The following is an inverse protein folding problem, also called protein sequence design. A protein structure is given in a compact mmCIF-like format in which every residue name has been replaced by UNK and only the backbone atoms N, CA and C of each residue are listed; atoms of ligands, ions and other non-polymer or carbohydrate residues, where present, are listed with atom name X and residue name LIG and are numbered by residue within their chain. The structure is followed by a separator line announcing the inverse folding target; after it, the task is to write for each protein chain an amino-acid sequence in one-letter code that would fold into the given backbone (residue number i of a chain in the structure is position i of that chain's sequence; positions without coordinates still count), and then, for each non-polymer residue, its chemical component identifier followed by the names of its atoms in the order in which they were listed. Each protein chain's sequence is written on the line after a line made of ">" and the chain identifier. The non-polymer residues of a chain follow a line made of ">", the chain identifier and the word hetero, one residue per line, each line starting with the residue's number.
data_IF_083603436432
#
_entry.id   IF_083603436432
#
_cell.length_a   1.000
_cell.length_b   1.000
_cell.length_c   1.000
_cell.angle_alpha   90.00
_cell.angle_beta   90.00
_cell.angle_gamma   90.00
#
_symmetry.space_group_name_H-M   'P 1'
#
loop_
_entity.id
_entity.type
_entity.pdbx_description
1 polymer ?
#
# COMPACT_ATOMS: atom_id res chain seq x y z
N UNK A 1 47.40 15.46 10.71
CA UNK A 1 46.67 15.98 9.46
C UNK A 1 45.25 16.32 9.89
N UNK A 2 44.82 17.30 9.80
CA UNK A 2 43.47 18.10 10.62
C UNK A 2 42.60 17.99 8.93
N UNK A 3 41.75 16.77 9.81
CA UNK A 3 40.77 16.78 9.19
C UNK A 3 39.38 17.68 9.44
N UNK A 4 38.59 17.98 8.92
CA UNK A 4 37.68 18.86 9.27
C UNK A 4 36.67 17.82 9.58
N UNK A 5 35.54 18.31 10.51
CA UNK A 5 34.85 18.06 11.29
C UNK A 5 33.41 18.31 10.77
N UNK A 6 32.33 17.74 11.70
CA UNK A 6 31.03 18.28 11.70
C UNK A 6 30.00 17.71 10.65
N UNK A 7 29.58 18.89 9.54
CA UNK A 7 28.84 18.44 8.30
C UNK A 7 29.40 17.78 7.20
N UNK A 8 30.76 18.35 7.18
CA UNK A 8 31.76 17.76 5.76
C UNK A 8 32.11 16.12 5.99
N UNK A 9 31.39 15.43 7.50
CA UNK A 9 32.55 14.59 7.79
C UNK A 9 31.71 13.03 6.92
N UNK A 10 31.83 12.42 6.11
CA UNK A 10 31.19 11.34 5.51
C UNK A 10 32.08 10.28 5.17
N UNK A 11 31.28 9.35 6.05
CA UNK A 11 31.82 7.92 5.82
C UNK A 11 31.52 7.17 4.83
N UNK A 12 31.60 6.62 3.58
CA UNK A 12 30.82 6.17 2.19
C UNK A 12 31.66 4.69 2.19
N UNK A 13 31.01 3.46 1.94
CA UNK A 13 31.60 2.84 1.52
C UNK A 13 30.74 2.11 0.17
N UNK A 14 31.59 1.98 -0.82
CA UNK A 14 30.95 1.58 -2.19
C UNK A 14 29.95 0.12 -2.35
N UNK A 15 29.35 -0.66 -1.23
CA UNK A 15 28.41 -1.61 -0.84
C UNK A 15 27.38 -1.01 -0.51
N UNK A 16 27.68 -0.24 0.58
CA UNK A 16 26.52 -0.40 1.53
C UNK A 16 26.26 1.38 1.96
N UNK A 17 26.98 2.48 1.06
CA UNK A 17 26.55 3.78 1.02
C UNK A 17 27.54 4.63 2.20
N UNK A 18 26.92 6.17 2.20
CA UNK A 18 27.09 6.70 3.54
C UNK A 18 26.66 5.55 4.85
N UNK A 19 27.76 5.72 5.78
CA UNK A 19 27.46 4.94 7.22
C UNK A 19 27.40 5.70 8.20
N UNK A 20 27.96 7.03 8.00
CA UNK A 20 27.14 8.17 9.13
C UNK A 20 26.19 9.19 9.06
N UNK A 21 25.87 9.61 9.71
CA UNK A 21 24.42 10.92 10.06
C UNK A 21 25.76 11.87 10.12
N UNK A 22 25.80 13.31 8.76
CA UNK A 22 26.38 14.24 8.87
C UNK A 22 25.35 14.97 9.95
N UNK A 23 26.35 16.04 11.20
CA UNK A 23 25.95 16.66 11.98
C UNK A 23 24.46 17.95 11.19
N UNK A 24 24.74 18.35 9.97
CA UNK A 24 23.98 19.28 9.14
C UNK A 24 22.77 18.34 8.74
N UNK A 25 22.33 16.92 9.22
CA UNK A 25 22.04 16.08 8.37
C UNK A 25 21.70 16.05 7.14
N UNK A 26 22.64 16.29 6.41
CA UNK A 26 22.68 16.42 4.80
C UNK A 26 24.12 16.72 4.66
N UNK A 27 24.31 15.64 3.70
CA UNK A 27 26.09 15.66 2.76
C UNK A 27 26.57 16.89 1.86
N UNK A 28 27.49 17.44 2.60
CA UNK A 28 28.17 18.26 1.87
C UNK A 28 28.91 18.07 0.48
N UNK A 29 28.94 18.79 -0.28
CA UNK A 29 30.08 18.50 -1.39
C UNK A 29 31.50 18.49 -0.67
N UNK A 30 31.91 17.56 -0.73
CA UNK A 30 33.31 17.71 -0.56
C UNK A 30 34.68 17.57 -1.35
N UNK A 31 35.55 18.46 -1.54
CA UNK A 31 36.57 18.36 -2.79
C UNK A 31 37.84 17.58 -2.86
N UNK A 32 37.74 16.64 -1.61
CA UNK A 32 38.66 15.72 -1.50
C UNK A 32 38.57 14.45 -0.59
N UNK A 33 39.13 13.60 -0.36
CA UNK A 33 38.20 12.12 0.14
C UNK A 33 39.66 11.12 0.38
N UNK A 34 39.78 10.71 1.61
CA UNK A 34 40.80 9.17 1.97
C UNK A 34 39.59 7.82 0.91
N UNK A 35 40.46 7.45 0.17
CA UNK A 35 40.31 5.74 0.17
C UNK A 35 40.86 4.59 0.18
N UNK A 36 40.46 4.11 0.79
CA UNK A 36 40.58 2.64 1.42
C UNK A 36 40.36 1.83 0.41
N UNK A 37 40.72 1.25 -0.94
CA UNK A 37 40.59 0.50 -2.01
C UNK A 37 41.35 -1.21 -1.62
N UNK A 38 40.55 -1.92 -1.94
CA UNK A 38 41.03 -3.50 -1.75
C UNK A 38 42.02 -4.00 -2.72
N UNK A 39 43.06 -4.77 -2.59
CA UNK A 39 43.80 -4.65 -3.75
C UNK A 39 43.56 -6.84 -3.99
N UNK A 40 42.73 -6.96 -3.25
CA UNK A 40 41.89 -8.70 -3.30
C UNK A 40 41.48 -8.87 -4.80
N UNK A 41 41.51 -9.79 -4.98
CA UNK A 41 41.20 -10.46 -6.43
C UNK A 41 39.39 -10.46 -6.35
N UNK A 42 38.74 -9.78 -7.36
CA UNK A 42 37.20 -10.25 -7.59
C UNK A 42 36.61 -11.51 -7.27
N UNK A 43 35.86 -11.57 -5.87
CA UNK A 43 35.11 -12.92 -5.75
C UNK A 43 34.08 -12.59 -5.05
N UNK A 44 32.89 -12.86 -5.88
CA UNK A 44 31.67 -12.20 -5.30
C UNK A 44 30.78 -13.95 -4.39
N UNK A 45 31.58 -14.83 -4.31
CA UNK A 45 31.14 -16.31 -3.60
C UNK A 45 31.17 -15.72 -2.10
N UNK A 46 29.96 -15.78 -1.36
CA UNK A 46 29.87 -16.02 0.01
C UNK A 46 30.65 -17.24 0.80
N UNK A 47 31.72 -16.71 1.76
CA UNK A 47 32.30 -17.57 2.48
C UNK A 47 32.31 -17.46 3.77
N UNK A 48 31.58 -16.36 3.98
CA UNK A 48 31.13 -16.59 5.64
C UNK A 48 30.13 -15.67 5.61
N UNK A 49 29.35 -15.95 6.63
CA UNK A 49 28.37 -15.36 7.07
C UNK A 49 28.84 -13.98 8.25
N UNK A 50 28.07 -12.94 8.25
CA UNK A 50 28.04 -12.11 9.85
C UNK A 50 26.15 -11.29 10.32
N UNK A 51 26.03 -11.81 11.29
CA UNK A 51 24.85 -10.68 11.63
C UNK A 51 24.87 -9.35 11.52
N UNK A 52 24.26 -8.35 10.54
CA UNK A 52 23.97 -7.35 10.48
C UNK A 52 23.51 -6.54 12.16
N UNK A 53 23.23 -7.06 12.68
CA UNK A 53 23.16 -6.25 14.47
C UNK A 53 24.26 -7.34 15.17
N UNK A 54 24.62 -6.64 15.76
CA UNK A 54 25.77 -7.05 16.68
C UNK A 54 25.77 -7.69 18.31
N UNK A 55 23.89 -6.72 18.61
CA UNK A 55 23.45 -7.97 20.01
C UNK A 55 21.97 -7.45 19.95
N UNK A 56 21.09 -8.78 20.26
CA UNK A 56 19.59 -8.73 20.20
C UNK A 56 19.21 -8.08 21.63
N UNK A 57 18.71 -7.25 21.87
CA UNK A 57 18.22 -6.73 22.68
C UNK A 57 16.56 -6.62 23.14
N UNK A 58 15.63 -7.70 23.52
CA UNK A 58 14.49 -7.79 23.27
C UNK A 58 13.29 -8.35 24.68
N UNK A 59 12.59 -7.77 25.07
CA UNK A 59 11.42 -8.06 25.54
C UNK A 59 10.70 -9.38 25.52
N UNK A 60 10.57 -9.91 26.74
CA UNK A 60 10.00 -11.33 26.72
C UNK A 60 8.77 -11.77 25.80
N UNK A 61 8.69 -12.71 24.94
CA UNK A 61 7.44 -12.26 24.02
C UNK A 61 7.80 -11.62 22.78
N UNK A 62 9.31 -11.36 22.33
CA UNK A 62 9.82 -10.17 21.13
C UNK A 62 10.01 -11.29 20.05
N UNK A 63 10.08 -11.04 19.00
CA UNK A 63 10.27 -11.64 17.83
C UNK A 63 11.26 -10.99 17.07
N UNK A 64 12.27 -11.97 16.26
CA UNK A 64 13.46 -11.47 15.66
C UNK A 64 13.95 -12.19 14.22
N UNK A 65 13.83 -11.57 13.19
CA UNK A 65 13.95 -12.01 11.91
C UNK A 65 15.89 -11.25 12.24
N UNK A 66 16.28 -11.82 12.19
CA UNK A 66 17.80 -11.69 11.48
C UNK A 66 18.01 -11.39 9.65
N UNK A 67 18.90 -10.21 9.65
CA UNK A 67 19.76 -10.40 8.35
C UNK A 67 21.24 -10.69 8.48
N UNK A 68 21.63 -11.13 7.61
CA UNK A 68 22.94 -11.46 6.96
C UNK A 68 23.75 -10.81 6.10
N UNK A 69 24.85 -10.11 6.52
CA UNK A 69 26.30 -9.58 5.57
C UNK A 69 26.66 -11.05 4.95
N UNK A 70 27.51 -10.99 4.03
CA UNK A 70 28.06 -12.58 3.13
C UNK A 70 29.34 -11.53 3.03
N UNK A 71 30.26 -12.21 3.40
CA UNK A 71 31.82 -11.90 2.60
C UNK A 71 32.36 -12.80 2.18
N UNK A 72 33.32 -12.73 0.94
CA UNK A 72 34.00 -13.70 0.53
C UNK A 72 35.47 -14.05 1.18
N UNK A 73 36.04 -14.41 0.99
CA UNK A 73 36.98 -15.22 1.26
C UNK A 73 38.24 -14.55 1.40
N UNK A 74 38.12 -13.05 1.07
CA UNK A 74 39.71 -12.04 1.38
C UNK A 74 38.65 -11.15 2.06
N UNK A 75 37.46 -11.38 2.99
CA UNK A 75 36.82 -10.41 4.01
C UNK A 75 36.24 -9.34 3.36
N UNK A 76 35.90 -9.53 2.14
CA UNK A 76 35.32 -8.13 1.43
C UNK A 76 33.58 -8.80 1.85
N UNK A 77 33.11 -7.53 1.62
CA UNK A 77 31.49 -7.73 1.96
C UNK A 77 31.07 -7.57 0.54
N UNK A 78 30.38 -8.96 0.18
CA UNK A 78 29.83 -9.62 -1.01
C UNK A 78 28.28 -9.28 -1.57
N UNK A 79 27.70 -9.32 -0.32
CA UNK A 79 26.11 -9.74 -0.52
C UNK A 79 25.91 -9.04 1.07
N UNK A 80 24.62 -7.84 0.68
CA UNK A 80 23.69 -7.18 1.69
C UNK A 80 22.64 -8.04 2.37
N UNK A 81 22.20 -9.07 1.85
CA UNK A 81 21.06 -9.66 2.11
C UNK A 81 21.20 -11.30 2.07
N UNK A 82 22.12 -12.00 2.56
CA UNK A 82 22.22 -13.47 2.49
C UNK A 82 20.93 -13.96 2.51
N UNK A 83 20.51 -14.96 1.88
CA UNK A 83 19.29 -16.05 1.93
C UNK A 83 19.56 -17.53 2.45
N UNK A 84 18.91 -18.37 2.84
CA UNK A 84 19.17 -20.29 3.19
C UNK A 84 19.30 -19.81 4.50
N UNK A 85 19.83 -18.62 5.37
CA UNK A 85 20.78 -18.73 6.61
C UNK A 85 19.61 -19.70 7.50
N UNK A 86 19.93 -20.65 8.04
CA UNK A 86 19.11 -21.23 9.27
C UNK A 86 19.19 -20.58 10.83
N UNK A 87 18.78 -20.21 11.56
CA UNK A 87 18.67 -19.88 12.90
C UNK A 87 18.42 -20.69 14.20
N UNK A 88 19.31 -21.08 15.65
CA UNK A 88 18.69 -21.97 16.18
C UNK A 88 19.17 -20.90 17.63
N UNK A 89 18.45 -21.55 18.81
CA UNK A 89 18.52 -20.96 19.90
C UNK A 89 19.07 -22.14 21.11
N UNK A 90 19.11 -22.19 22.43
CA UNK A 90 18.87 -22.83 23.27
C UNK A 90 17.30 -22.60 23.44
N UNK A 91 16.86 -23.87 24.19
CA UNK A 91 15.22 -23.61 24.79
C UNK A 91 15.11 -22.78 25.61
N UNK A 92 16.28 -22.59 26.58
CA UNK A 92 15.79 -22.03 27.70
C UNK A 92 15.59 -20.40 27.13
N UNK A 93 16.09 -19.98 26.28
CA UNK A 93 15.67 -18.79 25.36
C UNK A 93 14.41 -18.14 24.77
N UNK A 94 14.12 -19.67 24.27
CA UNK A 94 13.47 -19.55 23.42
C UNK A 94 12.92 -20.60 22.12
N UNK A 95 12.30 -20.52 21.20
CA UNK A 95 12.09 -21.51 19.79
C UNK A 95 12.62 -20.76 18.66
N UNK A 96 12.90 -20.94 17.69
CA UNK A 96 12.88 -20.87 16.02
C UNK A 96 11.34 -21.34 15.68
N UNK A 97 10.81 -19.96 14.90
CA UNK A 97 9.59 -20.22 14.32
C UNK A 97 10.21 -20.04 12.38
N UNK A 98 10.04 -21.06 11.39
CA UNK A 98 10.46 -21.12 10.45
C UNK A 98 11.54 -20.81 9.92
N UNK A 99 12.53 -22.07 10.75
CA UNK A 99 14.11 -21.62 10.68
C UNK A 99 14.75 -20.12 10.84
N UNK A 100 14.11 -19.48 10.55
CA UNK A 100 14.54 -17.80 10.27
C UNK A 100 13.83 -16.68 11.46
N UNK A 101 12.95 -16.87 11.75
CA UNK A 101 12.42 -15.81 13.50
C UNK A 101 12.53 -16.75 14.54
N UNK A 102 13.12 -15.89 15.34
CA UNK A 102 13.21 -15.75 16.96
C UNK A 102 12.52 -15.57 17.83
N UNK A 103 11.81 -16.09 18.49
CA UNK A 103 10.94 -15.84 19.40
C UNK A 103 11.21 -16.64 20.91
N UNK A 104 11.24 -15.27 21.89
CA UNK A 104 11.56 -14.92 22.98
C UNK A 104 10.52 -15.52 24.43
N UNK A 105 10.18 -16.79 24.27
CA UNK A 105 9.70 -17.13 25.53
C UNK A 105 9.81 -17.77 26.70
N UNK A 106 10.84 -18.53 26.45
CA UNK A 106 12.18 -19.26 27.10
C UNK A 106 12.18 -18.56 29.26
N UNK A 107 12.70 -18.89 29.25
CA UNK A 107 13.11 -18.35 31.16
C UNK A 107 14.22 -17.70 31.41
N UNK A 108 15.19 -18.47 30.48
CA UNK A 108 16.67 -17.63 30.26
C UNK A 108 16.36 -16.07 29.98
N UNK A 109 17.34 -15.29 30.73
CA UNK A 109 17.70 -13.81 30.17
C UNK A 109 18.47 -13.54 29.21
N UNK A 110 19.20 -14.14 29.38
CA UNK A 110 20.92 -14.08 28.22
C UNK A 110 21.60 -15.19 27.61
N UNK A 111 21.97 -14.95 26.36
CA UNK A 111 22.42 -16.44 25.76
C UNK A 111 22.63 -15.78 24.26
N UNK A 112 23.12 -16.73 23.19
CA UNK A 112 23.44 -16.69 22.08
C UNK A 112 22.43 -16.68 21.41
N UNK A 113 21.83 -16.24 20.04
CA UNK A 113 21.18 -17.03 18.58
C UNK A 113 22.73 -17.19 17.88
N UNK A 114 22.53 -18.51 17.22
CA UNK A 114 23.64 -19.55 16.37
C UNK A 114 23.19 -19.20 14.87
N UNK A 115 23.96 -18.80 14.20
CA UNK A 115 23.06 -18.57 12.50
C UNK A 115 24.28 -19.91 11.71
N UNK A 116 23.58 -20.20 10.54
CA UNK A 116 23.99 -21.64 10.13
C UNK A 116 23.92 -21.16 8.97
N UNK A 117 25.31 -21.20 8.12
CA UNK A 117 25.37 -20.77 6.45
C UNK A 117 26.17 -22.07 5.70
N UNK A 118 25.70 -23.03 4.42
CA UNK A 118 26.84 -23.91 3.95
C UNK A 118 27.41 -24.72 5.36
N UNK A 119 27.50 -25.27 6.09
CA UNK A 119 28.11 -25.47 7.18
C UNK A 119 28.87 -24.75 8.19
N UNK A 120 28.95 -23.63 7.88
CA UNK A 120 29.71 -22.41 9.03
C UNK A 120 28.49 -22.08 9.89
N UNK A 121 29.08 -21.57 10.95
CA UNK A 121 28.43 -21.24 11.77
C UNK A 121 28.99 -19.61 12.88
N UNK A 122 27.86 -18.95 12.84
CA UNK A 122 28.40 -17.61 13.49
C UNK A 122 27.08 -17.31 14.96
N UNK A 123 27.79 -16.98 16.20
CA UNK A 123 26.30 -16.55 17.04
C UNK A 123 26.83 -14.87 17.59
N UNK A 124 25.43 -14.40 17.78
CA UNK A 124 25.27 -13.13 18.19
C UNK A 124 24.77 -13.30 19.99
N UNK A 125 25.28 -12.47 20.42
CA UNK A 125 24.31 -12.50 21.81
C UNK A 125 23.20 -11.85 21.84
N UNK A 126 22.30 -12.82 22.75
CA UNK A 126 20.89 -12.03 23.43
C UNK A 126 20.99 -11.39 24.81
N UNK A 127 20.09 -10.36 24.84
CA UNK A 127 19.46 -10.32 26.39
C UNK A 127 17.85 -10.31 26.42
N UNK A 128 17.55 -10.96 26.99
CA UNK A 128 15.71 -10.99 27.44
C UNK A 128 15.56 -9.95 28.23
N UNK A 129 14.96 -8.87 28.07
CA UNK A 129 14.52 -7.87 29.29
C UNK A 129 13.02 -8.15 29.74
N UNK A 130 13.26 -7.76 31.08
CA UNK A 130 12.08 -8.18 31.85
C UNK A 130 10.78 -7.47 31.82
N UNK A 131 9.68 -7.81 32.38
CA UNK A 131 8.90 -6.64 32.68
C UNK A 131 7.81 -6.08 31.59
N UNK A 132 7.33 -7.48 31.40
CA UNK A 132 5.97 -7.19 30.30
C UNK A 132 5.08 -7.05 31.65
N UNK A 133 4.80 -5.83 32.05
CA UNK A 133 3.98 -5.99 33.23
C UNK A 133 3.17 -4.63 32.30
N UNK A 134 2.66 -4.76 31.02
CA UNK A 134 2.01 -3.85 30.20
C UNK A 134 1.41 -4.50 29.01
N UNK A 135 0.76 -3.68 28.19
CA UNK A 135 0.78 -4.63 26.73
C UNK A 135 -0.31 -3.35 26.51
N UNK A 136 0.02 -3.20 24.75
CA UNK A 136 -0.86 -2.00 24.42
C UNK A 136 -1.31 -2.78 22.59
N UNK A 137 -1.96 -2.99 21.99
CA UNK A 137 -2.42 -3.13 20.92
C UNK A 137 -2.07 -2.13 20.27
N UNK A 138 -0.83 -2.10 19.20
CA UNK A 138 -0.74 -0.74 18.70
C UNK A 138 -1.63 -0.01 17.84
N UNK A 139 -2.79 -0.58 17.31
CA UNK A 139 -3.63 0.25 17.09
C UNK A 139 -4.95 0.44 17.84
N UNK A 140 -5.02 1.67 18.56
CA UNK A 140 -6.99 1.67 18.79
C UNK A 140 -8.17 1.24 18.46
N UNK A 141 -7.94 1.25 16.90
CA UNK A 141 -8.74 0.76 15.98
C UNK A 141 -8.23 0.63 14.51
N UNK A 142 -9.28 -0.48 13.86
CA UNK A 142 -8.65 -0.53 12.18
C UNK A 142 -9.99 -0.74 11.58
N UNK A 143 -9.82 -0.55 10.02
CA UNK A 143 -10.92 -1.15 9.69
C UNK A 143 -10.43 -2.33 8.55
N UNK A 144 -11.28 -3.28 8.52
CA UNK A 144 -11.09 -4.14 7.75
C UNK A 144 -11.92 -4.44 6.39
N UNK A 145 -11.11 -4.84 5.19
CA UNK A 145 -11.96 -5.24 4.17
C UNK A 145 -12.85 -6.51 4.48
N UNK A 146 -13.01 -7.06 4.78
CA UNK A 146 -13.53 -8.78 4.85
C UNK A 146 -12.47 -9.84 4.14
N UNK A 147 -11.83 -9.15 3.00
CA UNK A 147 -11.02 -10.19 2.20
C UNK A 147 -9.18 -10.63 2.46
N UNK A 148 -8.97 -9.43 2.98
CA UNK A 148 -7.50 -9.61 3.86
C UNK A 148 -7.65 -10.02 5.14
N UNK A 149 -6.88 -11.18 5.63
CA UNK A 149 -6.32 -11.41 7.28
C UNK A 149 -5.23 -10.27 7.47
N UNK A 150 -5.73 -10.05 9.12
CA UNK A 150 -4.80 -9.21 9.59
C UNK A 150 -4.16 -9.43 11.06
N UNK A 151 -2.47 -9.34 11.01
CA UNK A 151 -2.66 -10.01 12.16
C UNK A 151 -1.86 -9.08 13.24
N UNK A 152 -2.99 -8.61 14.69
CA UNK A 152 -2.89 -7.79 15.46
C UNK A 152 -1.43 -7.45 15.71
N UNK A 153 -0.66 -5.71 15.69
CA UNK A 153 0.80 -5.66 16.85
C UNK A 153 0.65 -5.45 17.89
N UNK A 154 1.46 -5.74 18.95
CA UNK A 154 1.76 -5.80 20.17
C UNK A 154 2.74 -5.10 20.74
N UNK A 155 2.37 -4.08 21.50
CA UNK A 155 3.81 -3.99 22.13
C UNK A 155 3.47 -3.41 24.09
N UNK A 156 4.67 -3.57 24.36
CA UNK A 156 4.75 -3.42 25.49
C UNK A 156 5.80 -2.10 25.75
N UNK A 157 5.80 -1.58 27.40
CA UNK A 157 6.66 -0.71 27.26
C UNK A 157 7.67 -0.91 28.61
N UNK A 158 9.08 -0.82 28.30
CA UNK A 158 9.90 -1.34 29.61
C UNK A 158 10.91 0.32 29.65
N UNK A 159 10.88 0.92 31.12
CA UNK A 159 11.26 2.00 31.11
C UNK A 159 10.65 3.02 30.08
N UNK A 160 11.74 3.90 29.71
CA UNK A 160 10.95 5.16 28.55
C UNK A 160 10.50 4.23 27.17
N UNK A 161 11.12 2.81 26.83
CA UNK A 161 11.29 2.38 25.42
C UNK A 161 9.73 1.65 25.23
N UNK A 162 9.23 1.65 24.24
CA UNK A 162 8.50 1.03 23.31
C UNK A 162 8.99 0.02 23.20
N UNK A 163 8.04 -1.33 23.00
CA UNK A 163 9.15 -2.64 22.06
C UNK A 163 8.01 -3.56 21.64
N UNK A 164 7.82 -3.76 20.40
CA UNK A 164 6.96 -5.00 20.00
C UNK A 164 7.03 -6.42 20.69
N UNK A 165 6.22 -6.98 20.71
CA UNK A 165 6.19 -8.21 21.31
C UNK A 165 5.12 -8.91 20.27
N UNK A 166 4.92 -10.56 20.19
CA UNK A 166 4.17 -11.24 19.36
C UNK A 166 2.83 -11.48 19.67
N UNK A 167 2.11 -11.13 18.97
CA UNK A 167 0.82 -11.67 19.28
C UNK A 167 0.54 -12.84 19.30
N UNK A 168 1.50 -13.95 19.21
CA UNK A 168 1.32 -15.52 19.64
C UNK A 168 1.53 -15.59 21.38
N UNK A 169 1.83 -14.51 21.89
CA UNK A 169 1.82 -14.49 23.71
C UNK A 169 0.57 -14.10 24.38
N UNK A 170 -0.63 -13.91 23.15
CA UNK A 170 -1.84 -13.47 23.98
C UNK A 170 -2.97 -14.65 23.78
N UNK A 171 -3.67 -14.56 24.75
CA UNK A 171 -5.13 -14.93 23.80
C UNK A 171 -5.95 -14.02 23.79
N UNK A 172 -6.61 -14.14 22.03
CA UNK A 172 -7.30 -13.21 21.34
C UNK A 172 -8.84 -13.72 21.80
N UNK A 173 -9.74 -12.66 21.43
CA UNK A 173 -11.31 -12.56 21.85
C UNK A 173 -11.77 -11.80 20.79
N UNK A 174 -12.76 -12.27 19.98
CA UNK A 174 -13.51 -11.19 19.44
C UNK A 174 -14.89 -10.96 20.04
N UNK A 175 -15.67 -9.60 20.64
CA UNK A 175 -16.57 -9.70 21.40
C UNK A 175 -17.87 -9.76 20.59
N UNK A 176 -18.03 -9.94 18.94
CA UNK A 176 -18.98 -10.30 18.32
C UNK A 176 -18.25 -11.26 17.15
N UNK A 177 -18.48 -12.31 17.33
CA UNK A 177 -17.11 -13.59 16.21
C UNK A 177 -18.42 -13.10 14.85
N UNK A 178 -19.77 -13.49 14.75
CA UNK A 178 -20.03 -13.10 13.40
C UNK A 178 -20.15 -11.80 12.92
N UNK A 179 -19.25 -10.81 13.18
CA UNK A 179 -18.50 -9.33 12.47
C UNK A 179 -17.33 -9.75 12.30
N UNK A 180 -16.26 -10.46 13.40
CA UNK A 180 -15.14 -10.45 13.38
C UNK A 180 -14.78 -11.83 13.76
N UNK A 181 -13.84 -12.62 13.29
CA UNK A 181 -13.45 -14.10 13.69
C UNK A 181 -11.66 -13.58 13.98
N UNK A 182 -11.17 -13.93 15.58
CA UNK A 182 -9.81 -13.65 15.62
C UNK A 182 -9.01 -15.34 16.03
N UNK A 183 -7.72 -15.42 15.52
CA UNK A 183 -6.89 -16.91 16.16
C UNK A 183 -6.73 -16.66 17.39
N UNK A 184 -7.77 -17.26 18.22
CA UNK A 184 -7.54 -17.61 19.71
C UNK A 184 -6.17 -17.09 20.30
N UNK A 185 -4.58 -17.92 19.17
CA UNK A 185 -3.67 -17.69 19.56
C UNK A 185 -2.58 -17.09 18.81
N UNK A 186 -3.62 -17.13 17.81
CA UNK A 186 -2.00 -16.24 16.49
C UNK A 186 -2.42 -14.44 16.60
N UNK A 187 -3.29 -14.31 16.90
CA UNK A 187 -4.16 -12.61 16.62
C UNK A 187 -4.34 -12.50 15.47
N UNK A 188 -4.51 -13.58 14.36
CA UNK A 188 -4.76 -13.21 12.94
C UNK A 188 -6.44 -12.95 12.84
N UNK A 189 -6.70 -11.54 12.68
CA UNK A 189 -7.78 -11.12 12.44
C UNK A 189 -8.80 -11.37 10.96
N UNK A 190 -10.00 -11.90 11.03
CA UNK A 190 -10.64 -11.66 9.91
C UNK A 190 -12.27 -10.97 9.67
N UNK A 191 -12.26 -10.20 8.88
CA UNK A 191 -13.55 -9.71 9.17
C UNK A 191 -14.81 -10.78 8.45
N UNK A 192 -16.01 -10.72 9.30
CA UNK A 192 -16.99 -11.64 8.18
C UNK A 192 -18.19 -11.04 7.85
N UNK A 193 -18.74 -9.91 8.09
CA UNK A 193 -19.51 -8.87 7.85
C UNK A 193 -19.62 -7.39 8.20
N UNK A 194 -20.17 -6.70 7.33
CA UNK A 194 -20.09 -5.11 7.45
C UNK A 194 -20.72 -5.05 9.28
N UNK A 195 -19.82 -3.90 9.71
CA UNK A 195 -20.42 -3.63 11.52
C UNK A 195 -19.51 -3.15 12.39
N UNK A 196 -19.34 -3.24 13.22
CA UNK A 196 -18.06 -2.60 14.48
C UNK A 196 -18.48 -4.07 15.98
N UNK A 197 -16.98 -3.81 16.01
CA UNK A 197 -17.22 -4.83 17.62
C UNK A 197 -15.53 -4.36 18.16
N UNK A 198 -15.58 -4.86 19.16
CA UNK A 198 -13.99 -5.10 19.80
C UNK A 198 -13.13 -6.51 19.72
N UNK A 199 -11.86 -6.36 19.57
CA UNK A 199 -11.28 -7.67 19.93
C UNK A 199 -10.62 -7.52 21.66
N UNK A 200 -10.35 -7.95 21.73
CA UNK A 200 -9.52 -8.29 23.36
C UNK A 200 -8.33 -9.00 23.36
N UNK A 201 -7.29 -8.69 23.75
CA UNK A 201 -6.28 -9.25 23.99
C UNK A 201 -5.55 -9.35 25.25
N UNK A 202 -5.49 -10.77 25.43
CA UNK A 202 -5.31 -10.78 27.08
C UNK A 202 -4.05 -11.36 27.53
N UNK A 203 -2.98 -11.18 28.19
CA UNK A 203 -1.91 -12.14 28.49
C UNK A 203 -1.63 -12.07 30.75
N UNK A 204 -1.89 -13.06 30.74
CA UNK A 204 -2.17 -13.42 32.36
C UNK A 204 -3.06 -11.98 32.94
N UNK A 205 -3.16 -11.54 33.83
CA UNK A 205 -3.94 -10.57 34.25
C UNK A 205 -4.06 -9.23 33.61
N UNK A 206 -3.05 -9.08 32.68
CA UNK A 206 -3.37 -7.92 31.55
C UNK A 206 -3.90 -8.06 30.12
N UNK A 207 -4.87 -6.91 29.78
CA UNK A 207 -5.00 -6.54 28.33
C UNK A 207 -5.54 -5.39 28.19
N UNK A 208 -5.72 -5.67 26.63
CA UNK A 208 -6.09 -4.64 25.76
C UNK A 208 -6.98 -4.77 24.44
N UNK A 209 -7.79 -3.55 24.27
CA UNK A 209 -8.84 -3.61 23.62
C UNK A 209 -8.35 -2.76 21.97
N UNK A 210 -9.17 -3.53 20.94
CA UNK A 210 -9.03 -2.79 19.89
C UNK A 210 -10.34 -2.39 19.05
N UNK A 211 -10.72 -1.59 18.84
CA UNK A 211 -11.82 -1.10 17.73
C UNK A 211 -12.06 -1.68 16.38
N UNK A 212 -12.76 -2.41 16.15
CA UNK A 212 -12.44 -3.10 14.58
C UNK A 212 -13.79 -2.62 14.10
N UNK A 213 -13.92 -2.21 12.71
CA UNK A 213 -15.06 -1.81 11.54
C UNK A 213 -14.97 -3.06 10.56
N UNK A 214 -15.42 -3.72 10.16
CA UNK A 214 -15.46 -4.20 8.32
C UNK A 214 -16.11 -3.56 7.93
N UNK A 215 -15.57 -3.29 6.73
CA UNK A 215 -16.55 -2.47 5.47
C UNK A 215 -16.35 -3.38 4.45
N UNK A 216 -16.70 -4.46 3.70
CA UNK A 216 -16.55 -5.32 2.82
C UNK A 216 -16.93 -4.55 1.67
N UNK A 217 -16.10 -4.03 0.85
CA UNK A 217 -16.48 -3.50 -0.64
C UNK A 217 -17.47 -4.53 -1.36
N UNK A 218 -18.83 -3.92 -2.04
CA UNK A 218 -19.44 -5.02 -2.72
C UNK A 218 -18.97 -5.26 -4.38
N UNK A 219 -17.75 -4.61 -4.81
CA UNK A 219 -17.38 -4.94 -6.21
C UNK A 219 -15.92 -4.67 -6.40
N UNK A 220 -15.02 -5.32 -7.02
CA UNK A 220 -13.76 -5.31 -7.18
C UNK A 220 -13.68 -3.74 -7.41
N UNK A 221 -13.90 -2.90 -8.32
CA UNK A 221 -14.03 -1.58 -8.68
C UNK A 221 -15.48 -1.09 -8.58
N UNK A 222 -15.26 -0.03 -7.44
CA UNK A 222 -15.66 0.84 -6.61
C UNK A 222 -15.95 2.56 -7.45
N UNK A 223 -16.17 3.01 -7.39
CA UNK A 223 -16.84 4.44 -7.87
C UNK A 223 -16.53 5.47 -6.37
N UNK A 224 -15.59 6.29 -6.52
CA UNK A 224 -15.16 7.10 -5.30
C UNK A 224 -16.46 8.07 -4.95
N UNK A 225 -16.66 8.49 -6.03
CA UNK A 225 -18.37 9.52 -6.23
C UNK A 225 -18.95 9.11 -7.20
N UNK A 226 -20.22 8.13 -6.41
CA UNK A 226 -20.94 7.31 -7.70
C UNK A 226 -21.69 8.51 -7.91
N UNK A 227 -21.96 9.66 -7.32
CA UNK A 227 -23.13 10.62 -7.57
C UNK A 227 -21.98 12.18 -7.55
N UNK A 228 -21.51 11.85 -8.56
CA UNK A 228 -20.25 13.15 -8.92
C UNK A 228 -21.56 14.44 -8.96
N UNK A 229 -21.25 15.30 -7.96
CA UNK A 229 -21.68 16.18 -7.81
C UNK A 229 -20.39 17.56 -8.03
N UNK A 230 -20.06 18.32 -8.93
CA UNK A 230 -19.24 18.83 -9.14
C UNK A 230 -19.02 20.18 -8.01
N UNK A 231 -20.07 20.89 -7.99
CA UNK A 231 -20.16 21.86 -7.26
C UNK A 231 -19.73 21.35 -6.14
N UNK A 232 -19.93 20.20 -5.34
CA UNK A 232 -18.54 19.97 -4.26
C UNK A 232 -17.60 19.80 -3.88
N UNK A 233 -16.64 19.93 -5.53
CA UNK A 233 -15.92 19.75 -5.57
C UNK A 233 -14.94 21.33 -5.53
N UNK A 234 -13.95 21.58 -4.79
CA UNK A 234 -13.01 22.75 -4.59
C UNK A 234 -11.90 22.62 -5.80
N UNK A 235 -12.12 23.64 -6.83
CA UNK A 235 -11.51 23.34 -8.12
C UNK A 235 -10.52 24.78 -8.08
N UNK A 236 -9.26 24.62 -8.15
CA UNK A 236 -8.24 25.91 -8.12
C UNK A 236 -7.08 25.54 -9.23
N UNK A 237 -6.79 26.58 -10.07
CA UNK A 237 -5.77 26.85 -11.26
C UNK A 237 -4.93 27.80 -11.23
N UNK A 238 -3.71 27.47 -11.60
CA UNK A 238 -3.11 28.78 -11.98
C UNK A 238 -2.59 28.16 -13.38
N UNK A 239 -2.64 29.00 -13.90
CA UNK A 239 -2.27 29.41 -15.65
C UNK A 239 -3.55 28.82 -16.54
N UNK A 240 -4.74 29.33 -16.06
CA UNK A 240 -5.99 29.19 -16.77
C UNK A 240 -6.56 30.08 -15.97
N UNK A 241 -7.51 30.41 -17.15
CA UNK A 241 -8.87 31.47 -16.60
C UNK A 241 -10.27 31.14 -17.46
N UNK A 242 -11.30 31.41 -17.39
CA UNK A 242 -13.13 31.03 -18.00
C UNK A 242 -13.08 29.63 -17.65
N UNK A 243 -12.56 28.78 -16.41
CA UNK A 243 -12.78 27.78 -16.12
C UNK A 243 -14.26 26.94 -16.01
N UNK A 244 -14.75 25.98 -16.61
CA UNK A 244 -16.04 25.08 -16.76
C UNK A 244 -15.42 24.22 -16.39
N UNK A 245 -16.15 23.33 -15.41
CA UNK A 245 -16.40 22.24 -14.63
C UNK A 245 -17.73 21.64 -15.23
N UNK A 246 -18.39 20.06 -16.19
CA UNK A 246 -19.39 20.07 -16.26
C UNK A 246 -19.21 18.46 -15.64
N UNK A 247 -20.12 17.96 -14.89
CA UNK A 247 -20.06 16.35 -14.49
C UNK A 247 -20.99 16.12 -15.82
N UNK A 248 -20.19 14.48 -16.01
CA UNK A 248 -20.70 13.87 -16.60
C UNK A 248 -20.14 12.17 -16.05
N UNK A 249 -21.28 11.38 -15.84
CA UNK A 249 -21.40 10.10 -14.96
C UNK A 249 -20.84 10.17 -13.80
N UNK A 250 -19.51 9.96 -13.83
CA UNK A 250 -18.69 9.56 -12.49
C UNK A 250 -17.71 10.13 -12.19
N UNK A 251 -17.13 11.02 -13.36
CA UNK A 251 -16.33 12.01 -14.26
C UNK A 251 -16.71 13.50 -14.21
N UNK A 252 -16.54 14.08 -15.28
CA UNK A 252 -16.62 15.76 -15.70
C UNK A 252 -15.31 15.93 -16.60
N UNK A 253 -16.05 16.70 -17.39
CA UNK A 253 -15.42 17.75 -18.11
C UNK A 253 -15.41 19.08 -18.02
N UNK A 254 -13.45 19.51 -18.26
CA UNK A 254 -12.85 20.28 -17.70
C UNK A 254 -12.33 21.22 -18.87
N UNK A 255 -12.68 22.64 -19.09
CA UNK A 255 -12.25 23.47 -20.19
C UNK A 255 -11.95 24.66 -19.40
N UNK A 256 -10.78 25.32 -20.02
CA UNK A 256 -10.40 26.63 -19.39
C UNK A 256 -9.60 26.75 -21.00
N UNK A 257 -9.17 28.47 -20.34
CA UNK A 257 -7.81 29.14 -21.37
C UNK A 257 -6.83 29.20 -21.30
N UNK A 258 -5.71 29.25 -21.30
CA UNK A 258 -4.81 28.89 -20.66
C UNK A 258 -3.91 30.37 -20.52
N UNK A 259 -3.08 30.90 -19.89
CA UNK A 259 -2.72 31.90 -19.44
C UNK A 259 -0.92 31.44 -19.07
N UNK A 260 -0.43 32.86 -19.20
CA UNK A 260 1.20 32.66 -18.71
C UNK A 260 1.50 32.28 -17.26
N UNK A 261 1.49 31.52 -16.93
CA UNK A 261 2.19 30.95 -15.44
C UNK A 261 3.54 30.28 -15.29
N UNK A 262 4.11 30.65 -14.75
CA UNK A 262 5.59 29.65 -14.21
C UNK A 262 5.48 28.22 -14.00
N UNK A 263 4.35 27.86 -13.31
CA UNK A 263 4.15 26.40 -12.51
C UNK A 263 2.72 26.58 -12.79
N UNK A 264 2.02 26.00 -14.08
CA UNK A 264 0.77 25.58 -13.86
C UNK A 264 0.55 24.63 -13.74
N UNK A 265 -0.64 24.47 -13.03
CA UNK A 265 -1.47 23.58 -11.94
C UNK A 265 -2.72 23.28 -11.95
N UNK A 266 -3.75 22.25 -11.98
CA UNK A 266 -4.72 21.93 -11.76
C UNK A 266 -4.76 21.23 -10.23
N UNK A 267 -5.73 21.71 -9.55
CA UNK A 267 -6.45 21.22 -7.65
C UNK A 267 -7.38 21.11 -7.86
N UNK A 268 -7.74 19.46 -7.86
CA UNK A 268 -8.95 19.13 -7.37
C UNK A 268 -8.96 18.72 -5.53
N UNK A 269 -9.83 19.07 -5.09
CA UNK A 269 -10.04 19.03 -3.95
C UNK A 269 -11.59 18.66 -3.33
N UNK A 270 -11.61 17.33 -2.61
CA UNK A 270 -12.93 17.23 -2.09
C UNK A 270 -11.71 16.04 -1.17
N UNK A 271 -12.81 15.90 0.19
CA UNK A 271 -12.48 14.81 1.27
C UNK A 271 -13.09 13.42 0.65
N UNK A 272 -12.93 12.36 0.20
CA UNK A 272 -13.42 10.77 0.24
C UNK A 272 -13.13 9.96 1.41
N UNK A 273 -13.97 9.80 2.15
CA UNK A 273 -13.39 8.33 3.12
C UNK A 273 -13.55 7.06 2.00
N UNK A 274 -12.20 6.67 1.99
CA UNK A 274 -12.27 4.98 1.56
C UNK A 274 -12.87 3.62 2.61
N UNK A 275 -13.00 3.16 1.58
CA UNK A 275 -13.92 2.02 1.74
C UNK A 275 -12.69 0.42 2.42
N UNK A 276 -11.88 0.93 3.63
CA UNK A 276 -10.84 0.15 4.38
C UNK A 276 -9.52 0.69 3.08
N UNK A 277 -8.26 0.15 3.20
CA UNK A 277 -7.70 0.17 2.05
C UNK A 277 -7.98 -0.46 0.18
N UNK A 278 -8.00 0.23 -0.44
CA UNK A 278 -8.10 -0.24 -1.48
C UNK A 278 -7.04 -0.61 -1.62
N UNK A 279 -6.39 -1.61 -3.03
CA UNK A 279 -5.36 -1.85 -3.44
C UNK A 279 -4.96 -1.02 -4.43
N UNK A 280 -5.65 0.04 -4.93
CA UNK A 280 -5.28 0.47 -6.09
C UNK A 280 -6.23 2.02 -5.88
N UNK A 281 -6.21 2.98 -5.85
CA UNK A 281 -6.94 4.08 -6.88
C UNK A 281 -6.08 4.03 -8.38
N UNK A 282 -7.63 3.74 -9.07
CA UNK A 282 -7.89 4.92 -10.26
C UNK A 282 -8.04 5.91 -10.69
N UNK A 283 -7.81 6.32 -11.82
CA UNK A 283 -8.16 7.52 -12.64
C UNK A 283 -8.03 7.59 -14.23
N UNK A 284 -9.20 7.70 -14.94
CA UNK A 284 -9.40 8.02 -16.24
C UNK A 284 -9.35 9.03 -16.57
N UNK A 285 -8.48 9.72 -17.61
CA UNK A 285 -8.36 10.99 -18.07
C UNK A 285 -8.06 10.79 -19.18
N UNK A 286 -8.45 11.53 -19.85
CA UNK A 286 -8.45 12.23 -21.41
C UNK A 286 -7.60 13.85 -21.68
N UNK A 287 -6.32 13.86 -21.21
CA UNK A 287 -5.85 15.55 -21.23
C UNK A 287 -6.39 16.28 -22.30
N UNK A 288 -6.74 15.75 -23.05
CA UNK A 288 -6.87 16.53 -24.44
C UNK A 288 -5.56 17.13 -25.28
N UNK A 289 -5.64 18.61 -25.39
CA UNK A 289 -4.03 19.17 -25.74
C UNK A 289 -3.33 19.61 -24.45
N UNK A 290 -3.80 19.99 -23.20
CA UNK A 290 -3.41 19.74 -22.09
C UNK A 290 -1.83 19.91 -21.90
N UNK A 291 -1.14 20.59 -21.70
CA UNK A 291 0.53 20.22 -21.60
C UNK A 291 0.82 19.52 -20.44
N UNK A 292 0.14 18.63 -19.77
CA UNK A 292 0.37 17.69 -18.40
C UNK A 292 1.74 17.14 -18.31
N UNK A 293 1.99 17.35 -17.00
CA UNK A 293 3.72 16.93 -16.69
C UNK A 293 3.68 15.25 -15.93
N UNK A 294 2.41 15.65 -15.07
CA UNK A 294 2.27 14.25 -13.26
C UNK A 294 1.33 14.75 -13.29
N UNK A 295 1.16 14.05 -12.42
CA UNK A 295 -0.29 13.72 -11.26
C UNK A 295 0.50 13.48 -9.82
N UNK A 296 -0.42 14.45 -9.22
CA UNK A 296 0.10 14.36 -7.42
C UNK A 296 -1.39 13.76 -7.05
N UNK A 297 -1.02 12.80 -6.13
CA UNK A 297 -2.26 12.64 -5.18
C UNK A 297 -2.33 13.17 -3.69
N UNK A 298 -2.94 13.54 -3.07
CA UNK A 298 -3.27 13.63 -1.45
C UNK A 298 -4.11 12.75 -0.44
N UNK A 299 -2.83 12.23 0.55
CA UNK A 299 -4.32 11.18 1.18
C UNK A 299 -3.64 11.25 2.26
N UNK A 300 -4.75 11.59 3.65
CA UNK A 300 -4.62 11.91 4.72
C UNK A 300 -5.44 10.28 5.64
N UNK A 301 -4.28 9.66 6.31
CA UNK A 301 -4.48 8.98 7.36
C UNK A 301 -5.17 9.66 8.70
N UNK A 302 -5.69 8.94 9.83
CA UNK A 302 -6.68 9.18 10.24
C UNK A 302 -5.84 10.14 11.15
N UNK A 303 -6.32 11.89 11.76
CA UNK A 303 -5.01 12.23 12.62
C UNK A 303 -3.57 12.74 12.03
N UNK A 304 -3.58 11.94 10.91
CA UNK A 304 -2.14 12.28 10.42
C UNK A 304 -1.95 13.29 9.48
N UNK A 305 -0.74 13.93 8.83
CA UNK A 305 -0.31 14.84 7.95
C UNK A 305 -0.69 14.18 6.41
N UNK A 306 -0.67 15.20 5.45
CA UNK A 306 -1.27 14.75 4.04
C UNK A 306 0.28 14.02 3.63
N UNK A 307 0.07 13.07 3.13
CA UNK A 307 0.80 11.84 1.90
C UNK A 307 0.88 12.58 0.92
N UNK A 308 1.67 12.41 0.13
CA UNK A 308 1.67 12.66 -0.92
C UNK A 308 2.75 11.83 -1.93
N UNK A 309 1.72 11.32 -3.20
CA UNK A 309 2.43 10.71 -4.10
C UNK A 309 2.32 11.24 -5.55
N UNK A 310 3.52 11.53 -6.70
CA UNK A 310 4.00 11.60 -7.85
C UNK A 310 3.97 10.69 -8.26
N UNK A 311 3.11 10.68 -10.01
CA UNK A 311 3.38 9.78 -10.58
C UNK A 311 3.35 10.91 -11.93
N UNK A 312 4.32 10.59 -12.95
CA UNK A 312 5.00 10.51 -14.17
C UNK A 312 4.48 9.53 -15.18
N UNK A 313 3.18 9.54 -15.89
CA UNK A 313 2.83 8.45 -16.91
C UNK A 313 4.33 8.85 -17.62
N UNK A 314 4.67 7.24 -18.45
CA UNK A 314 6.22 7.08 -19.19
C UNK A 314 5.15 7.86 -20.30
N UNK A 315 4.31 8.10 -20.91
CA UNK A 315 3.83 8.88 -21.79
C UNK A 315 2.48 9.65 -21.74
N UNK A 316 2.46 10.77 -21.55
CA UNK A 316 0.89 11.29 -21.93
C UNK A 316 0.85 11.59 -23.26
N UNK A 317 -0.45 10.94 -23.65
CA UNK A 317 -0.66 11.23 -25.20
C UNK A 317 -1.46 12.05 -25.16
N UNK A 318 -1.60 13.15 -26.28
CA UNK A 318 -2.59 13.68 -26.19
C UNK A 318 -3.83 13.43 -27.01
N UNK A 319 -5.47 14.14 -26.41
CA UNK A 319 -6.35 13.05 -26.81
C UNK A 319 -6.70 11.89 -27.04
N UNK A 320 -6.02 11.17 -26.00
CA UNK A 320 -6.30 9.72 -25.61
C UNK A 320 -6.33 9.64 -24.42
N UNK A 321 -7.35 8.19 -24.00
CA UNK A 321 -7.77 8.54 -22.67
C UNK A 321 -6.41 7.38 -22.01
N UNK A 322 -6.33 7.77 -21.09
CA UNK A 322 -5.36 7.37 -19.58
C UNK A 322 -5.68 6.37 -18.69
N UNK A 323 -5.46 5.31 -18.46
CA UNK A 323 -5.76 4.95 -17.21
C UNK A 323 -4.91 4.36 -16.72
N UNK A 324 -4.65 5.68 -15.38
CA UNK A 324 -3.39 5.62 -14.33
C UNK A 324 -4.21 5.12 -12.93
N UNK A 325 -3.46 3.62 -12.78
CA UNK A 325 -3.67 2.94 -11.67
C UNK A 325 -2.28 3.14 -10.84
N UNK A 326 -2.86 3.53 -9.15
CA UNK A 326 -1.90 4.12 -8.05
C UNK A 326 -2.12 2.95 -7.16
N UNK A 327 -1.28 1.98 -7.28
CA UNK A 327 -1.15 0.80 -6.21
C UNK A 327 -0.72 1.76 -4.65
N UNK A 328 -1.55 1.41 -4.00
CA UNK A 328 -1.28 1.89 -2.56
C UNK A 328 -0.42 1.73 -1.58
N UNK A 329 0.27 0.34 -1.72
CA UNK A 329 1.47 -0.27 -1.47
C UNK A 329 2.47 1.00 -1.38
N UNK A 330 2.50 1.68 -2.86
CA UNK A 330 3.71 2.15 -3.02
C UNK A 330 4.12 3.59 -2.63
N UNK A 331 3.05 4.03 -1.56
CA UNK A 331 2.87 5.09 -1.04
C UNK A 331 2.24 5.17 0.51
N UNK A 332 1.30 4.12 1.08
CA UNK A 332 1.16 4.07 2.23
C UNK A 332 2.28 2.54 3.18
N UNK A 333 2.64 3.28 3.82
CA UNK A 333 3.76 2.57 4.59
C UNK A 333 2.60 1.65 5.94
N UNK A 334 3.68 0.61 6.21
CA UNK A 334 2.56 -0.53 7.50
C UNK A 334 2.24 0.77 8.02
N UNK A 335 2.97 1.60 9.01
CA UNK A 335 2.87 2.04 9.89
C UNK A 335 1.31 3.17 9.31
N UNK A 336 0.92 4.10 8.31
CA UNK A 336 0.40 4.53 7.71
C UNK A 336 -1.08 3.57 7.36
N UNK A 337 -0.80 2.67 7.23
CA UNK A 337 -2.43 1.44 7.14
C UNK A 337 -2.73 1.25 8.27
N UNK A 338 -2.31 1.70 9.59
CA UNK A 338 -2.28 1.20 10.55
C UNK A 338 -3.65 2.76 11.55
N UNK A 339 -3.33 3.94 10.64
CA UNK A 339 -4.17 5.08 10.57
C UNK A 339 -5.06 5.08 9.83
N UNK A 340 -6.29 4.22 10.43
CA UNK A 340 -7.44 3.97 9.49
C UNK A 340 -8.31 5.20 10.42
N UNK A 341 -9.44 6.52 9.77
CA UNK A 341 -9.59 5.68 8.71
C UNK A 341 -8.98 6.67 7.51
N UNK A 342 -8.40 6.13 6.09
CA UNK A 342 -7.40 6.96 4.84
C UNK A 342 -8.52 7.58 3.84
N UNK A 343 -8.61 8.75 3.59
CA UNK A 343 -9.28 9.75 2.95
C UNK A 343 -8.78 9.84 2.09
N UNK A 344 -8.88 10.08 0.57
CA UNK A 344 -8.81 10.71 -0.40
C UNK A 344 -8.59 12.27 -0.14
N UNK A 345 -7.97 13.56 -0.30
CA UNK A 345 -8.52 14.95 -0.16
C UNK A 345 -7.43 15.40 -1.77
N UNK A 346 -6.97 15.12 -2.22
CA UNK A 346 -6.62 15.63 -3.72
C UNK A 346 -5.87 15.49 -4.51
N UNK A 347 -6.20 15.78 -5.81
CA UNK A 347 -5.91 15.29 -6.72
C UNK A 347 -4.76 16.50 -7.94
N UNK A 348 -4.04 16.58 -8.13
CA UNK A 348 -3.06 17.51 -8.51
C UNK A 348 -2.41 17.32 -9.93
N UNK A 349 -2.70 17.72 -10.92
CA UNK A 349 -2.00 17.80 -12.34
C UNK A 349 -1.42 18.98 -12.28
N UNK A 350 -0.06 18.44 -12.15
CA UNK A 350 1.32 19.98 -13.11
C UNK A 350 1.05 19.56 -14.49
N UNK A 351 1.81 20.77 -14.37
CA UNK A 351 1.49 20.89 -16.08
C UNK A 351 2.84 21.85 -17.20
N UNK A 352 3.23 21.96 -18.12
CA UNK A 352 4.43 22.71 -18.41
C UNK A 352 3.13 23.76 -18.84
N UNK A 353 4.05 24.65 -19.14
CA UNK A 353 3.54 26.08 -19.58
C UNK A 353 2.12 26.15 -21.03
N UNK A 354 0.94 26.61 -20.56
CA UNK A 354 -0.11 26.82 -21.35
C UNK A 354 0.32 27.86 -22.33
N UNK A 355 0.39 27.35 -23.68
CA UNK A 355 -0.04 28.77 -24.70
C UNK A 355 -1.24 29.70 -24.01
N UNK A 356 -0.47 31.10 -24.19
CA UNK A 356 -1.86 31.97 -24.06
C UNK A 356 -3.04 32.33 -25.02
N UNK A 357 -4.14 32.05 -24.29
CA UNK A 357 -5.35 32.14 -25.61
C UNK A 357 -5.81 30.78 -25.82
N UNK A 358 -4.91 29.42 -25.83
CA UNK A 358 -4.94 28.45 -26.27
C UNK A 358 -6.83 27.82 -25.39
N UNK A 359 -7.85 27.18 -25.91
CA UNK A 359 -8.50 26.70 -25.29
C UNK A 359 -8.15 25.21 -24.87
N UNK A 360 -8.13 24.92 -23.85
CA UNK A 360 -8.26 23.05 -23.28
C UNK A 360 -9.17 22.49 -23.02
N UNK A 361 -9.62 21.23 -23.26
CA UNK A 361 -10.69 20.55 -22.67
C UNK A 361 -10.03 19.64 -22.44
N UNK A 362 -10.41 19.03 -21.14
CA UNK A 362 -9.64 17.55 -20.32
C UNK A 362 -10.98 16.90 -20.13
N UNK A 363 -10.88 15.26 -20.10
CA UNK A 363 -12.19 14.71 -20.29
C UNK A 363 -11.64 13.85 -18.84
N UNK A 364 -12.37 13.89 -17.47
CA UNK A 364 -12.31 13.13 -16.00
C UNK A 364 -13.47 11.76 -16.27
N UNK A 365 -13.07 10.70 -16.47
CA UNK A 365 -13.86 9.67 -17.07
C UNK A 365 -14.04 8.56 -16.14
N UNK A 366 -13.16 8.62 -14.71
CA UNK A 366 -13.63 7.93 -13.25
C UNK A 366 -12.20 8.17 -12.44
N UNK A 367 -13.34 7.76 -11.20
CA UNK A 367 -12.37 7.96 -10.27
C UNK A 367 -12.65 6.93 -9.50
N UNK A 368 -11.60 5.68 -9.39
CA UNK A 368 -12.41 4.49 -8.51
C UNK A 368 -11.67 3.70 -7.63
N UNK A 369 -12.16 3.08 -6.63
CA UNK A 369 -11.03 2.47 -5.82
C UNK A 369 -10.95 1.26 -6.29
N UNK A 370 -9.64 -0.04 -6.38
CA UNK A 370 -9.77 -1.33 -6.93
C UNK A 370 -9.31 -1.98 -5.68
N UNK A 371 -9.90 -2.80 -5.29
CA UNK A 371 -9.94 -3.79 -4.60
C UNK A 371 -9.95 -5.19 -4.89
N UNK A 372 -8.61 -5.72 -5.17
CA UNK A 372 -8.02 -6.94 -6.15
C UNK A 372 -8.80 -8.08 -5.93
N UNK A 373 -8.93 -8.70 -4.25
CA UNK A 373 -9.71 -9.97 -3.63
C UNK A 373 -11.07 -9.77 -3.63
N UNK A 374 -11.67 -8.46 -3.74
CA UNK A 374 -13.17 -8.52 -4.04
C UNK A 374 -13.93 -8.76 -5.78
N UNK A 375 -15.08 -9.71 -5.29
CA UNK A 375 -15.87 -10.22 -6.39
C UNK A 375 -15.65 -8.88 -7.74
N UNK A 376 -15.60 -9.55 -9.00
CA UNK A 376 -16.39 -8.55 -10.37
C UNK A 376 -17.47 -8.08 -9.64
N UNK A 377 -18.00 -6.41 -9.96
CA UNK A 377 -19.23 -6.39 -10.08
C UNK A 377 -20.34 -7.14 -10.70
N UNK A 378 -20.99 -7.36 -9.74
CA UNK A 378 -22.21 -8.28 -10.53
C UNK A 378 -22.46 -7.88 -12.02
N UNK A 379 -22.63 -8.22 -13.28
CA UNK A 379 -22.50 -8.30 -14.18
C UNK A 379 -24.43 -7.96 -14.43
N UNK A 380 -24.55 -6.63 -14.32
CA UNK A 380 -26.03 -6.39 -14.77
C UNK A 380 -26.73 -7.24 -16.24
N UNK A 381 -27.64 -8.38 -15.73
CA UNK A 381 -27.92 -8.32 -16.77
C UNK A 381 -28.41 -7.83 -18.19
N UNK A 382 -28.42 -7.93 -18.94
CA UNK A 382 -28.21 -6.73 -20.22
C UNK A 382 -26.69 -5.76 -20.49
N UNK A 383 -26.13 -5.83 -19.70
CA UNK A 383 -24.70 -4.80 -20.09
C UNK A 383 -23.76 -6.34 -20.52
N UNK A 384 -23.95 -6.19 -21.80
CA UNK A 384 -23.47 -7.29 -22.68
C UNK A 384 -21.57 -7.07 -22.76
N UNK A 385 -21.37 -5.73 -22.83
CA UNK A 385 -20.36 -4.96 -23.45
C UNK A 385 -19.39 -4.78 -21.67
N UNK A 386 -19.60 -4.87 -20.80
CA UNK A 386 -19.32 -4.83 -19.27
C UNK A 386 -18.93 -3.53 -19.20
N UNK A 387 -19.50 -2.22 -20.11
CA UNK A 387 -19.23 -1.28 -19.25
C UNK A 387 -20.09 -0.33 -17.93
N UNK A 388 -20.79 -1.21 -17.20
CA UNK A 388 -21.85 -0.76 -16.17
C UNK A 388 -23.24 -0.31 -16.75
N UNK A 389 -23.23 -0.16 -17.69
CA UNK A 389 -24.27 0.78 -18.48
C UNK A 389 -25.17 -0.34 -19.28
N UNK A 390 -26.80 -0.14 -19.25
CA UNK A 390 -27.44 -0.47 -20.42
C UNK A 390 -27.57 0.23 -21.37
N UNK A 391 -27.53 0.28 -22.11
CA UNK A 391 -27.21 1.19 -23.56
C UNK A 391 -27.66 0.33 -24.79
N UNK A 392 -27.65 1.17 -26.22
CA UNK A 392 -27.69 0.90 -27.21
C UNK A 392 -26.28 0.24 -27.77
N UNK A 393 -25.49 0.33 -27.03
CA UNK A 393 -24.14 -0.58 -27.49
C UNK A 393 -24.37 -2.24 -26.84
N UNK A 394 -24.85 -2.02 -25.64
CA UNK A 394 -25.29 -3.91 -25.30
C UNK A 394 -25.84 -4.28 -26.56
N UNK A 395 -26.96 -3.71 -27.23
CA UNK A 395 -27.39 -3.89 -28.20
C UNK A 395 -26.66 -4.08 -29.41
N UNK A 396 -25.70 -3.85 -30.08
CA UNK A 396 -24.68 -3.94 -30.73
C UNK A 396 -23.78 -5.27 -30.50
N UNK A 397 -23.32 -4.89 -29.23
CA UNK A 397 -22.70 -6.94 -28.54
C UNK A 397 -23.14 -7.85 -28.66
N UNK A 398 -24.54 -7.75 -28.42
CA UNK A 398 -25.70 -8.70 -28.05
C UNK A 398 -25.85 -9.24 -29.63
N UNK A 399 -25.78 -8.50 -31.11
CA UNK A 399 -25.66 -8.51 -32.75
C UNK A 399 -24.79 -9.42 -32.77
N UNK A 400 -23.99 -8.88 -32.15
CA UNK A 400 -22.26 -9.65 -32.67
C UNK A 400 -22.35 -10.87 -31.96
N UNK A 401 -22.49 -11.19 -30.87
CA UNK A 401 -22.63 -12.33 -30.00
C UNK A 401 -23.38 -13.50 -31.12
N UNK A 402 -24.41 -13.08 -31.52
CA UNK A 402 -25.15 -13.87 -32.43
C UNK A 402 -25.34 -14.33 -33.89
N UNK A 403 -24.34 -12.97 -34.02
CA UNK A 403 -23.59 -13.34 -35.27
C UNK A 403 -22.03 -13.89 -35.17
N UNK A 404 -21.66 -14.45 -34.19
CA UNK A 404 -20.81 -15.01 -33.66
C UNK A 404 -19.24 -13.78 -34.24
N UNK A 405 -19.42 -12.38 -34.14
CA UNK A 405 -18.73 -11.64 -34.47
C UNK A 405 -17.55 -11.85 -33.12
N UNK A 406 -18.27 -11.65 -32.22
CA UNK A 406 -17.81 -11.73 -30.72
C UNK A 406 -18.08 -12.79 -29.74
N UNK A 407 -17.64 -13.03 -28.82
CA UNK A 407 -18.14 -13.80 -27.67
C UNK A 407 -17.79 -13.22 -26.31
N UNK A 408 -19.08 -13.46 -25.62
CA UNK A 408 -19.57 -12.76 -25.00
C UNK A 408 -20.65 -13.80 -23.77
N UNK A 409 -20.72 -13.94 -22.55
CA UNK A 409 -21.00 -15.11 -21.87
C UNK A 409 -22.54 -15.09 -22.00
N UNK A 410 -23.56 -16.36 -22.38
CA UNK A 410 -24.50 -16.56 -22.48
C UNK A 410 -25.33 -16.27 -21.54
N UNK A 411 -25.22 -16.75 -20.13
CA UNK A 411 -26.03 -16.09 -19.36
C UNK A 411 -26.13 -14.39 -19.16
N UNK A 412 -25.29 -13.31 -19.83
CA UNK A 412 -25.29 -12.24 -19.88
C UNK A 412 -26.06 -11.62 -20.94
N UNK A 413 -26.21 -12.65 -21.76
CA UNK A 413 -27.34 -12.50 -23.69
C UNK A 413 -28.41 -13.14 -23.39
N UNK A 414 -28.85 -13.92 -22.47
CA UNK A 414 -30.07 -14.61 -22.62
C UNK A 414 -30.92 -13.78 -21.44
N UNK A 415 -31.30 -12.74 -22.26
CA UNK A 415 -32.07 -11.70 -21.40
C UNK A 415 -33.53 -12.01 -21.12
N UNK A 416 -34.59 -12.85 -21.85
CA UNK A 416 -35.68 -13.86 -21.76
C UNK A 416 -35.66 -15.10 -21.13
N UNK A 417 -34.19 -15.66 -20.21
CA UNK A 417 -34.40 -16.73 -19.76
C UNK A 417 -34.98 -17.72 -20.87
N UNK A 418 -35.01 -18.00 -22.03
CA UNK A 418 -35.26 -19.13 -22.62
C UNK A 418 -34.40 -20.77 -23.00
N UNK A 419 -33.09 -19.90 -22.69
CA UNK A 419 -31.87 -20.98 -22.61
C UNK A 419 -31.25 -20.67 -23.80
N UNK A 420 -31.78 -19.83 -24.74
CA UNK A 420 -31.02 -19.58 -25.76
C UNK A 420 -30.33 -18.17 -26.41
N UNK A 421 -29.01 -17.88 -27.21
CA UNK A 421 -29.08 -16.31 -27.32
C UNK A 421 -29.22 -16.24 -28.77
N UNK A 422 -31.00 -15.12 -28.77
CA UNK A 422 -31.24 -15.18 -30.21
C UNK A 422 -31.93 -13.62 -30.66
N UNK A 423 -32.87 -13.34 -31.04
CA UNK A 423 -32.99 -12.26 -31.59
C UNK A 423 -34.48 -12.00 -30.46
N UNK A 424 -34.74 -12.97 -29.79
CA UNK A 424 -36.05 -12.48 -28.52
C UNK A 424 -34.89 -11.63 -27.16
N UNK A 425 -33.68 -12.29 -27.07
CA UNK A 425 -32.88 -11.48 -26.32
C UNK A 425 -33.08 -9.95 -26.45
N UNK A 426 -32.62 -9.69 -27.92
CA UNK A 426 -32.32 -8.33 -28.35
C UNK A 426 -33.73 -7.45 -28.17
N UNK A 427 -34.49 -8.34 -28.32
CA UNK A 427 -35.58 -7.42 -27.84
C UNK A 427 -36.32 -7.34 -26.31
N UNK A 428 -35.71 -8.57 -25.33
CA UNK A 428 -36.04 -7.90 -24.11
C UNK A 428 -34.70 -6.89 -24.15
N UNK A 429 -33.67 -6.82 -24.13
CA UNK A 429 -32.63 -5.77 -23.97
C UNK A 429 -33.21 -4.42 -24.36
N UNK A 430 -34.06 -4.23 -25.94
CA UNK A 430 -34.28 -3.02 -25.99
C UNK A 430 -35.33 -2.34 -25.04
N UNK A 431 -36.33 -3.72 -25.03
CA UNK A 431 -37.43 -3.37 -23.75
C UNK A 431 -36.50 -2.69 -22.47
N UNK A 432 -35.54 -3.24 -22.00
CA UNK A 432 -34.93 -2.96 -21.05
C UNK A 432 -34.42 -1.55 -20.61
N UNK A 433 -33.92 -1.40 -21.45
CA UNK A 433 -33.11 0.14 -22.06
C UNK A 433 -34.22 1.47 -21.80
N UNK A 434 -35.62 1.02 -22.60
CA UNK A 434 -36.70 1.87 -22.82
C UNK A 434 -37.49 2.29 -21.48
N UNK A 435 -37.40 1.65 -20.04
CA UNK A 435 -38.08 1.36 -19.07
C UNK A 435 -37.10 2.50 -17.95
#
# INVERSE_FOLDING_TARGET
>A
MNVDGGGSSVLYTSTLGVRNKPSDGNERADGNAFYAVSSAPDDDAVASIRFVDFALHTPKYGVYTPKFYGYNQYGMLVNTDVKGVTISCPESLGHVIGDTTFYADGTAREGALTATYQGATVSMPIQILDGVDNIKIANDSIITNGYKEYTVDVQTTIGENVMNISPLALTWKSLDESIVTIGEHTGVLKGLRNGKTQVVGVLGEICDTMQVSVEIPEARVMPIDPNLDITTWKLSQTGGKDVVATAVGNGFDYTYTGVSARSPKIVLTKTFRLWSLPDMIRVRVNPGEAPVKNFVFGLRANGGSMIYHTITPAAITANKEMVIDLPTADWCTATDMANYPISLISIQLNMNASKAGQVYDMHFRGFETVYLDAPEAPSKKGDINGDGEINASDVTALINKILSLADYADVMCDLDGDGEVNVGDVTALINLILK
#
